data_IF_921734176095
#
_entry.id   IF_921734176095
#
_cell.length_a   1.000
_cell.length_b   1.000
_cell.length_c   1.000
_cell.angle_alpha   90.00
_cell.angle_beta   90.00
_cell.angle_gamma   90.00
#
_symmetry.space_group_name_H-M   'P 1'
#
loop_
_entity.id
_entity.type
_entity.pdbx_description
1 polymer ?
#
# COMPACT_ATOMS: atom_id res chain seq x y z
N UNK A 1 -1.86 38.58 45.76
CA UNK A 1 -0.73 38.53 46.55
C UNK A 1 0.01 37.38 46.18
N UNK A 2 1.53 37.11 46.12
CA UNK A 2 2.62 36.67 46.25
C UNK A 2 2.53 34.73 45.62
N UNK A 3 3.00 34.54 44.27
CA UNK A 3 4.53 33.79 43.96
C UNK A 3 3.95 32.35 44.42
N UNK A 4 4.68 31.68 43.72
CA UNK A 4 5.96 31.47 43.55
C UNK A 4 6.15 30.53 42.25
N UNK A 5 6.74 30.57 41.46
CA UNK A 5 7.76 29.75 40.25
C UNK A 5 8.76 28.69 40.31
N UNK A 6 8.79 28.18 39.92
CA UNK A 6 10.23 26.89 39.68
C UNK A 6 9.87 25.83 38.72
N UNK A 7 10.94 26.48 37.64
CA UNK A 7 11.21 25.47 36.43
C UNK A 7 12.25 24.35 37.03
N UNK A 8 12.08 23.04 36.62
CA UNK A 8 12.69 22.12 36.19
C UNK A 8 13.50 21.62 34.74
N UNK A 9 14.51 22.64 35.00
CA UNK A 9 15.16 22.06 33.18
C UNK A 9 16.06 20.46 33.87
N UNK A 10 15.78 19.67 32.87
CA UNK A 10 17.39 18.61 31.93
C UNK A 10 17.69 17.99 30.87
N UNK A 11 18.51 19.21 30.73
CA UNK A 11 19.22 18.56 30.10
C UNK A 11 19.79 17.59 29.94
N UNK A 12 20.09 16.73 29.34
CA UNK A 12 21.18 16.06 28.83
C UNK A 12 21.54 15.64 27.55
N UNK A 13 22.88 16.33 27.03
CA UNK A 13 23.74 16.04 25.68
C UNK A 13 23.87 14.70 24.92
N UNK A 14 23.76 14.61 24.00
CA UNK A 14 24.51 13.84 22.93
C UNK A 14 25.41 12.57 23.02
N UNK A 15 24.99 12.05 22.07
CA UNK A 15 26.40 10.96 21.28
C UNK A 15 26.03 10.54 19.71
N UNK A 16 26.40 11.64 18.86
CA UNK A 16 26.72 11.33 17.05
C UNK A 16 27.56 10.44 17.14
N UNK A 17 27.27 9.42 16.42
CA UNK A 17 28.02 8.50 15.64
C UNK A 17 28.04 8.58 13.95
N UNK A 18 28.65 9.54 13.81
CA UNK A 18 29.35 9.93 12.63
C UNK A 18 30.37 9.04 12.19
N UNK A 19 30.17 7.58 11.28
CA UNK A 19 30.96 7.05 10.66
C UNK A 19 31.57 7.62 9.28
N UNK A 20 32.22 8.32 8.95
CA UNK A 20 32.48 8.73 7.72
C UNK A 20 33.62 8.25 7.51
N UNK A 21 33.96 7.18 6.58
CA UNK A 21 35.26 6.91 6.04
C UNK A 21 35.35 7.51 4.52
N UNK A 22 36.24 8.10 4.00
CA UNK A 22 36.49 8.11 2.95
C UNK A 22 37.95 7.95 2.36
N UNK A 23 37.90 7.03 1.60
CA UNK A 23 39.21 7.09 0.15
C UNK A 23 38.68 6.80 -0.99
N UNK A 24 38.77 7.79 -1.93
CA UNK A 24 39.93 8.01 -2.84
C UNK A 24 40.32 6.36 -3.37
N UNK A 25 40.29 6.16 -5.00
CA UNK A 25 40.46 7.19 -5.97
C UNK A 25 39.77 6.26 -7.15
N UNK A 26 39.06 6.75 -8.46
CA UNK A 26 40.22 7.31 -9.37
C UNK A 26 39.62 7.66 -10.70
N UNK A 27 39.92 8.94 -11.42
CA UNK A 27 39.33 9.31 -12.70
C UNK A 27 39.78 8.93 -14.25
N UNK A 28 39.48 9.32 -14.81
CA UNK A 28 39.66 9.03 -16.40
C UNK A 28 38.55 8.50 -17.29
N UNK A 29 38.22 9.40 -17.50
CA UNK A 29 38.08 10.36 -18.94
C UNK A 29 38.84 9.64 -20.14
N UNK A 30 37.79 9.41 -21.36
CA UNK A 30 38.44 9.54 -22.73
C UNK A 30 37.26 9.12 -23.51
N UNK A 31 36.41 9.81 -23.95
CA UNK A 31 35.96 10.05 -25.80
C UNK A 31 36.61 9.32 -26.35
N UNK A 32 35.78 8.22 -27.25
CA UNK A 32 36.10 8.27 -29.03
C UNK A 32 34.61 8.22 -29.41
N UNK A 33 33.99 8.51 -30.65
CA UNK A 33 33.53 8.85 -31.65
C UNK A 33 33.88 7.89 -32.63
N UNK A 34 32.92 7.84 -33.67
CA UNK A 34 33.11 7.28 -35.00
C UNK A 34 33.32 5.47 -35.16
N UNK A 35 32.59 4.98 -36.54
CA UNK A 35 31.92 5.91 -37.72
C UNK A 35 30.59 4.46 -38.16
N UNK A 36 29.77 5.14 -39.06
CA UNK A 36 28.68 4.90 -39.59
C UNK A 36 29.33 3.79 -40.46
N UNK A 37 28.62 2.70 -41.11
CA UNK A 37 28.51 2.10 -42.25
C UNK A 37 27.45 1.19 -42.16
N UNK A 38 26.99 1.36 -43.83
CA UNK A 38 25.74 1.14 -44.58
C UNK A 38 25.09 0.06 -44.54
N UNK A 39 23.72 0.11 -44.82
CA UNK A 39 22.53 -1.08 -44.90
C UNK A 39 23.30 -1.73 -46.76
N UNK A 40 22.85 -3.05 -46.20
CA UNK A 40 21.54 -4.22 -47.49
C UNK A 40 20.63 -5.06 -46.80
N UNK A 41 20.00 -4.85 -47.66
CA UNK A 41 18.20 -5.83 -47.81
C UNK A 41 18.93 -7.04 -47.96
N UNK A 42 18.86 -8.46 -47.69
CA UNK A 42 16.49 -8.46 -47.98
C UNK A 42 16.90 -9.90 -47.11
N UNK A 43 16.02 -10.51 -46.46
CA UNK A 43 14.94 -11.99 -46.70
C UNK A 43 16.08 -13.16 -45.86
N UNK A 44 14.78 -14.51 -45.76
CA UNK A 44 14.32 -14.81 -44.53
C UNK A 44 14.73 -17.09 -44.33
N UNK A 45 15.17 -17.20 -43.46
CA UNK A 45 15.04 -18.56 -43.16
C UNK A 45 15.67 -18.33 -41.62
N UNK A 46 15.33 -19.20 -40.53
CA UNK A 46 14.15 -20.35 -40.62
C UNK A 46 14.18 -20.16 -38.81
N UNK A 47 12.53 -20.11 -38.24
CA UNK A 47 12.27 -20.09 -37.01
C UNK A 47 13.02 -21.26 -36.43
N UNK A 48 13.52 -21.29 -35.57
CA UNK A 48 14.30 -21.79 -34.42
C UNK A 48 13.47 -21.35 -33.27
N UNK A 49 12.37 -22.35 -33.02
CA UNK A 49 11.65 -22.89 -31.78
C UNK A 49 12.34 -22.97 -31.02
N UNK A 50 12.92 -21.84 -29.85
CA UNK A 50 13.25 -21.95 -28.50
C UNK A 50 11.48 -21.84 -28.13
N UNK A 51 11.43 -22.76 -27.49
CA UNK A 51 10.28 -22.96 -26.65
C UNK A 51 10.55 -21.87 -25.06
N UNK A 52 9.46 -21.21 -25.87
CA UNK A 52 8.95 -20.43 -24.55
C UNK A 52 8.28 -21.56 -23.55
N UNK A 53 9.45 -21.41 -22.29
CA UNK A 53 9.03 -21.52 -21.39
C UNK A 53 7.44 -21.47 -20.86
N UNK A 54 6.38 -22.33 -21.10
CA UNK A 54 4.81 -21.83 -19.92
C UNK A 54 4.90 -20.76 -19.61
N UNK A 55 4.62 -19.24 -19.73
CA UNK A 55 4.30 -18.23 -18.82
C UNK A 55 3.57 -18.79 -17.95
N UNK A 56 4.07 -18.74 -16.53
CA UNK A 56 3.28 -18.82 -15.65
C UNK A 56 1.87 -18.05 -15.78
N UNK A 57 0.90 -18.15 -15.88
CA UNK A 57 -0.12 -17.31 -16.03
C UNK A 57 -0.29 -16.60 -14.53
N UNK A 58 -0.31 -15.45 -14.26
CA UNK A 58 -0.72 -15.05 -12.83
C UNK A 58 -1.77 -14.97 -12.70
N UNK A 59 -2.39 -15.90 -11.70
CA UNK A 59 -3.69 -16.58 -11.09
C UNK A 59 -4.47 -14.86 -10.54
N UNK A 60 -5.08 -14.77 -10.90
CA UNK A 60 -6.19 -13.56 -10.01
C UNK A 60 -7.85 -14.28 -9.35
N UNK A 61 -7.43 -13.35 -8.35
CA UNK A 61 -9.07 -13.37 -7.65
C UNK A 61 -10.11 -12.80 -8.02
N UNK A 62 -11.58 -12.57 -7.76
CA UNK A 62 -12.27 -12.21 -7.30
C UNK A 62 -12.36 -11.55 -5.95
N UNK A 63 -12.43 -10.27 -5.58
CA UNK A 63 -12.60 -10.19 -4.35
C UNK A 63 -13.71 -9.95 -3.61
N UNK A 64 -14.83 -10.29 -2.51
CA UNK A 64 -15.53 -10.02 -2.07
C UNK A 64 -15.62 -9.47 -0.63
N UNK A 65 -16.25 -8.41 -0.20
CA UNK A 65 -16.26 -7.88 1.14
C UNK A 65 -17.59 -7.79 1.36
N UNK A 66 -17.61 -8.42 3.06
CA UNK A 66 -18.96 -8.92 3.56
C UNK A 66 -18.91 -8.27 4.89
N UNK A 67 -20.36 -7.27 4.94
CA UNK A 67 -20.41 -6.32 4.65
C UNK A 67 -19.37 -5.63 3.37
N UNK A 68 -20.33 -4.86 2.82
CA UNK A 68 -19.17 -4.01 1.50
C UNK A 68 -19.19 -2.60 2.13
N UNK A 69 -20.12 -2.15 2.93
CA UNK A 69 -19.45 -0.81 4.19
C UNK A 69 -19.85 -1.02 5.29
N UNK A 70 -19.61 0.27 5.92
CA UNK A 70 -19.60 0.23 7.70
C UNK A 70 -19.82 1.21 8.46
N UNK A 71 -20.22 1.63 8.91
CA UNK A 71 -20.44 2.94 9.78
C UNK A 71 -19.60 3.51 10.87
N UNK A 72 -18.76 4.16 10.75
CA UNK A 72 -17.92 4.64 12.00
C UNK A 72 -18.00 5.77 12.47
N UNK A 73 -17.28 6.43 13.66
CA UNK A 73 -16.98 7.45 14.30
C UNK A 73 -18.26 7.21 15.56
N UNK A 74 -17.77 7.63 16.87
CA UNK A 74 -18.45 8.28 17.82
C UNK A 74 -20.02 8.39 17.47
N UNK A 75 -20.22 9.61 16.59
CA UNK A 75 -21.51 9.78 16.54
C UNK A 75 -21.93 9.52 15.34
N UNK A 76 -21.44 8.30 14.70
CA UNK A 76 -21.78 7.98 13.35
C UNK A 76 -21.61 8.75 11.99
N UNK A 77 -20.52 9.34 12.01
CA UNK A 77 -20.42 10.59 11.00
C UNK A 77 -19.80 9.98 9.66
N UNK A 78 -19.04 8.90 9.98
CA UNK A 78 -18.03 8.01 8.79
C UNK A 78 -19.37 7.16 8.15
N UNK A 79 -19.23 7.01 6.84
CA UNK A 79 -19.48 5.70 6.40
C UNK A 79 -18.64 5.55 5.37
N UNK A 80 -17.70 4.18 5.22
CA UNK A 80 -16.98 3.74 4.64
C UNK A 80 -17.56 2.90 3.51
N UNK A 81 -17.75 2.58 2.42
CA UNK A 81 -17.62 1.30 1.75
C UNK A 81 -16.44 0.99 0.84
N UNK A 82 -15.89 -0.31 0.47
CA UNK A 82 -15.17 -0.94 0.08
C UNK A 82 -15.15 -1.25 -1.45
N UNK A 83 -14.43 -0.70 -2.01
CA UNK A 83 -14.50 -1.27 -3.51
C UNK A 83 -13.26 -1.88 -4.04
N UNK A 84 -13.07 -2.97 -4.32
CA UNK A 84 -12.67 -4.13 -4.71
C UNK A 84 -11.81 -3.43 -6.07
N UNK A 85 -10.55 -3.71 -6.50
CA UNK A 85 -9.58 -3.28 -7.38
C UNK A 85 -9.09 -4.57 -8.14
N UNK A 86 -8.43 -5.18 -7.59
CA UNK A 86 -7.81 -6.57 -7.79
C UNK A 86 -7.16 -7.73 -6.75
N UNK A 87 -6.56 -8.12 -6.71
CA UNK A 87 -6.17 -9.48 -5.93
C UNK A 87 -5.45 -10.71 -6.99
N UNK A 88 -3.96 -10.60 -6.86
CA UNK A 88 -3.38 -11.30 -8.03
C UNK A 88 -2.18 -11.96 -7.02
N UNK A 89 -1.88 -13.02 -7.39
CA UNK A 89 -1.08 -13.83 -7.00
C UNK A 89 0.43 -13.40 -7.12
N UNK A 90 1.40 -13.27 -6.60
CA UNK A 90 2.91 -12.57 -6.80
C UNK A 90 3.61 -14.46 -6.81
N UNK A 91 4.21 -14.49 -7.64
CA UNK A 91 5.14 -15.59 -7.83
C UNK A 91 6.49 -14.93 -8.20
N UNK A 92 7.54 -16.29 -8.01
CA UNK A 92 8.79 -15.96 -7.85
C UNK A 92 9.48 -16.61 -9.82
N UNK A 93 10.11 -16.40 -10.34
CA UNK A 93 10.38 -16.44 -11.58
C UNK A 93 10.96 -18.56 -11.69
N UNK A 94 10.64 -19.13 -10.65
CA UNK A 94 10.95 -20.65 -10.58
C UNK A 94 9.00 -21.04 -10.53
N UNK A 95 8.08 -19.81 -10.45
CA UNK A 95 6.75 -19.96 -10.12
C UNK A 95 6.61 -20.33 -8.65
N UNK A 96 6.94 -19.93 -7.89
CA UNK A 96 6.76 -20.22 -6.76
C UNK A 96 6.04 -19.20 -6.11
N UNK A 97 4.62 -19.90 -5.63
CA UNK A 97 3.73 -18.41 -4.73
C UNK A 97 4.67 -17.79 -3.40
N UNK A 98 4.69 -16.58 -3.79
CA UNK A 98 5.31 -15.54 -2.59
C UNK A 98 4.03 -14.98 -1.89
N UNK A 99 2.85 -15.17 -1.97
CA UNK A 99 1.74 -14.17 -1.80
C UNK A 99 0.62 -13.96 -2.49
N UNK A 100 -0.12 -13.24 -2.46
CA UNK A 100 -1.14 -12.52 -3.26
C UNK A 100 -1.42 -11.18 -2.74
N UNK A 101 -1.29 -10.31 -3.76
CA UNK A 101 -1.30 -8.65 -3.84
C UNK A 101 -3.16 -8.49 -3.53
N UNK A 102 -3.67 -7.96 -2.31
CA UNK A 102 -4.71 -7.03 -2.69
C UNK A 102 -4.73 -6.14 -2.88
N UNK A 103 -5.84 -5.12 -3.99
CA UNK A 103 -5.64 -3.90 -3.97
C UNK A 103 -6.64 -3.60 -4.07
N UNK A 104 -7.42 -2.43 -3.14
CA UNK A 104 -9.10 -1.93 -3.11
C UNK A 104 -8.87 -0.32 -3.04
N UNK A 105 -9.95 0.40 -2.60
CA UNK A 105 -10.40 1.93 -2.52
C UNK A 105 -11.27 1.83 -1.47
N UNK A 106 -11.14 2.89 -0.81
CA UNK A 106 -12.78 3.48 -0.31
C UNK A 106 -13.33 4.85 -0.63
N UNK A 107 -14.51 4.50 -0.63
CA UNK A 107 -15.79 5.37 -0.80
C UNK A 107 -16.40 6.00 0.68
N UNK A 108 -15.45 6.96 0.64
CA UNK A 108 -15.88 7.69 2.19
C UNK A 108 -16.78 8.93 2.16
N UNK A 109 -18.06 8.63 2.61
CA UNK A 109 -19.09 9.58 3.03
C UNK A 109 -18.77 10.49 3.93
N UNK A 110 -18.77 11.73 4.42
CA UNK A 110 -18.75 12.42 5.83
C UNK A 110 -20.94 13.07 5.91
N UNK A 111 -21.10 11.68 6.94
CA UNK A 111 -22.27 12.64 7.05
C UNK A 111 -23.02 13.70 8.08
N UNK A 112 -21.53 14.44 8.56
CA UNK A 112 -21.86 15.52 9.32
C UNK A 112 -22.57 16.76 8.38
N UNK A 113 -23.12 17.86 8.76
CA UNK A 113 -24.27 18.82 8.04
C UNK A 113 -22.94 19.99 7.69
N UNK A 114 -23.78 20.69 6.89
CA UNK A 114 -22.78 21.65 5.91
C UNK A 114 -22.71 22.87 7.40
N UNK A 115 -21.03 23.13 7.07
CA UNK A 115 -20.80 23.91 8.33
C UNK A 115 -20.22 23.37 9.59
N UNK A 116 -20.53 21.72 9.25
CA UNK A 116 -19.54 20.74 10.25
C UNK A 116 -18.20 20.54 10.00
N UNK A 117 -17.65 19.35 10.61
CA UNK A 117 -16.07 19.15 10.54
C UNK A 117 -15.61 17.90 9.28
N UNK A 118 -15.01 18.71 7.90
CA UNK A 118 -14.35 17.47 7.62
C UNK A 118 -13.98 16.39 8.36
N UNK A 119 -14.03 14.82 7.91
CA UNK A 119 -13.52 13.49 8.26
C UNK A 119 -11.84 13.48 7.84
N UNK A 120 -11.11 12.86 8.72
CA UNK A 120 -9.79 12.56 8.26
C UNK A 120 -10.25 10.93 8.59
N UNK A 121 -9.72 9.72 7.29
CA UNK A 121 -9.68 8.81 7.26
C UNK A 121 -8.07 8.56 6.72
N UNK A 122 -7.23 7.95 7.65
CA UNK A 122 -5.95 7.03 7.74
C UNK A 122 -5.89 5.65 7.73
N UNK A 123 -5.96 5.01 6.50
CA UNK A 123 -6.11 3.54 5.93
C UNK A 123 -4.67 2.91 6.60
N UNK A 124 -3.56 3.61 6.92
CA UNK A 124 -2.53 3.52 7.81
C UNK A 124 -2.94 2.20 9.08
N UNK A 125 -3.95 2.79 9.89
CA UNK A 125 -4.41 2.09 10.88
C UNK A 125 -4.94 1.02 10.89
N UNK A 126 -5.33 0.61 9.27
CA UNK A 126 -6.33 -0.45 8.99
C UNK A 126 -5.79 -1.71 9.17
N UNK A 127 -6.28 -3.22 9.48
CA UNK A 127 -5.52 -4.08 9.68
C UNK A 127 -6.18 -5.21 8.89
N UNK A 128 -5.70 -5.97 8.16
CA UNK A 128 -6.06 -7.32 7.36
C UNK A 128 -5.87 -8.54 8.47
N UNK A 129 -6.98 -9.00 8.64
CA UNK A 129 -6.39 -10.24 9.54
C UNK A 129 -6.69 -11.55 8.52
N UNK A 130 -5.80 -12.31 8.47
CA UNK A 130 -5.81 -13.44 7.91
C UNK A 130 -6.33 -15.07 8.70
N UNK A 131 -6.83 -16.00 8.03
CA UNK A 131 -7.13 -17.08 8.61
C UNK A 131 -6.35 -17.97 9.93
N UNK A 132 -4.98 -16.89 10.00
CA UNK A 132 -4.54 -17.90 11.32
C UNK A 132 -4.74 -16.89 12.56
N UNK A 133 -5.44 -15.78 12.04
CA UNK A 133 -6.03 -14.76 13.05
C UNK A 133 -4.26 -13.67 13.51
N UNK A 134 -3.58 -13.48 12.78
CA UNK A 134 -2.66 -12.99 12.38
C UNK A 134 -3.18 -11.59 11.93
N UNK A 135 -2.59 -10.09 12.18
CA UNK A 135 -2.88 -9.59 11.63
C UNK A 135 -1.96 -8.61 10.21
N UNK A 136 -2.00 -8.30 10.01
CA UNK A 136 -0.82 -7.46 8.74
C UNK A 136 -1.32 -6.09 8.37
N UNK A 137 -0.38 -5.37 8.28
CA UNK A 137 -0.57 -3.46 7.95
C UNK A 137 -0.65 -3.83 6.12
N UNK A 138 -0.84 -2.48 5.61
CA UNK A 138 -0.83 -2.04 4.51
C UNK A 138 0.15 -1.93 3.90
N UNK A 139 1.03 -2.76 2.40
CA UNK A 139 2.40 -2.35 1.99
C UNK A 139 1.76 -0.51 1.56
N UNK A 140 0.77 -0.89 0.99
CA UNK A 140 0.67 0.99 0.32
C UNK A 140 -0.57 1.92 1.01
N UNK A 141 -0.97 2.81 0.91
CA UNK A 141 -2.18 3.49 1.74
C UNK A 141 -1.65 4.81 2.19
N UNK A 142 -2.91 5.96 2.60
CA UNK A 142 -2.41 7.02 3.30
C UNK A 142 -3.50 7.65 3.98
N UNK A 143 -3.55 8.91 3.44
CA UNK A 143 -5.04 9.72 4.40
C UNK A 143 -5.76 10.33 3.38
N UNK A 144 -6.80 10.26 3.22
CA UNK A 144 -7.89 11.66 2.65
C UNK A 144 -8.30 12.39 3.60
N UNK A 145 -9.17 13.06 3.37
CA UNK A 145 -10.01 14.02 4.01
C UNK A 145 -11.43 14.03 3.08
N UNK A 146 -12.81 13.91 3.54
CA UNK A 146 -14.04 14.27 3.72
C UNK A 146 -14.40 15.07 3.63
N UNK A 147 -14.89 16.22 3.09
CA UNK A 147 -15.88 17.48 3.53
C UNK A 147 -17.38 17.06 3.68
N UNK A 148 -18.05 17.48 4.88
CA UNK A 148 -19.12 17.63 5.06
C UNK A 148 -20.27 17.60 3.95
N UNK A 149 -21.25 16.35 4.00
CA UNK A 149 -21.98 16.02 3.04
C UNK A 149 -21.77 15.55 1.71
N UNK A 150 -20.49 15.10 1.75
CA UNK A 150 -19.97 15.15 0.59
C UNK A 150 -19.21 13.29 0.69
N UNK A 151 -18.83 12.97 -0.27
CA UNK A 151 -18.49 11.57 -0.62
C UNK A 151 -16.96 11.67 -1.53
N UNK A 152 -16.35 10.84 -0.78
CA UNK A 152 -14.95 11.12 -1.62
C UNK A 152 -13.58 9.73 -1.80
N UNK A 153 -13.15 9.75 -2.64
CA UNK A 153 -12.58 8.18 -2.63
C UNK A 153 -10.80 8.13 -2.34
N UNK A 154 -10.12 7.33 -1.97
CA UNK A 154 -9.13 7.04 -1.21
C UNK A 154 -8.26 6.89 -2.62
N UNK A 155 -7.06 7.00 -2.45
CA UNK A 155 -5.87 6.35 -3.21
C UNK A 155 -6.44 4.50 -3.19
N UNK A 156 -5.10 3.92 -3.98
CA UNK A 156 -5.33 2.57 -4.16
C UNK A 156 -4.72 2.05 -2.56
N UNK A 157 -5.44 0.96 -2.14
CA UNK A 157 -4.96 0.52 -0.85
C UNK A 157 -4.37 -0.88 -0.95
N UNK A 158 -2.73 -1.69 -0.53
CA UNK A 158 -2.57 -2.65 -1.10
C UNK A 158 -1.86 -3.25 0.16
N UNK A 159 -2.40 -4.37 0.18
CA UNK A 159 -2.24 -5.58 1.29
C UNK A 159 -1.32 -6.49 0.46
N UNK A 160 -0.07 -7.03 1.22
CA UNK A 160 0.74 -7.98 0.68
C UNK A 160 0.51 -9.57 1.92
N UNK A 161 -0.54 -10.33 1.36
CA UNK A 161 -0.73 -11.49 2.15
C UNK A 161 0.39 -12.61 1.35
N UNK A 162 1.26 -12.94 2.98
CA UNK A 162 1.75 -14.00 2.48
C UNK A 162 1.44 -15.29 2.05
N UNK A 163 2.20 -16.44 1.30
CA UNK A 163 1.97 -17.19 0.69
C UNK A 163 1.17 -18.57 1.39
N UNK A 164 -0.07 -19.24 1.07
CA UNK A 164 -0.63 -20.03 2.35
C UNK A 164 -1.22 -19.46 3.23
N UNK A 165 -1.32 -17.89 3.00
CA UNK A 165 -2.63 -17.03 4.13
C UNK A 165 -3.64 -16.97 3.09
N UNK A 166 -4.82 -16.59 3.85
CA UNK A 166 -6.02 -16.28 3.17
C UNK A 166 -6.65 -15.54 3.98
N UNK A 167 -7.28 -14.04 3.58
CA UNK A 167 -7.73 -12.73 4.37
C UNK A 167 -8.93 -13.20 4.88
N UNK A 168 -9.36 -12.67 6.05
CA UNK A 168 -10.65 -13.14 6.67
C UNK A 168 -11.39 -11.58 7.24
N UNK A 169 -10.88 -11.19 7.97
CA UNK A 169 -11.73 -9.45 7.57
C UNK A 169 -10.40 -8.81 7.59
N UNK A 170 -10.87 -7.37 7.16
CA UNK A 170 -10.60 -6.33 7.12
C UNK A 170 -11.10 -5.58 8.51
N UNK A 171 -10.39 -4.98 9.45
CA UNK A 171 -10.27 -4.06 10.70
C UNK A 171 -10.33 -2.80 10.15
N UNK A 172 -11.20 -1.73 9.79
CA UNK A 172 -11.26 -0.18 9.86
C UNK A 172 -11.49 0.47 11.47
N UNK A 173 -10.59 1.91 11.57
CA UNK A 173 -10.84 2.32 12.49
C UNK A 173 -10.61 3.49 12.33
N UNK A 174 -11.62 4.64 12.75
CA UNK A 174 -12.23 6.14 13.29
C UNK A 174 -12.57 6.39 13.92
N UNK A 175 -12.09 7.78 14.68
CA UNK A 175 -12.34 8.27 15.97
C UNK A 175 -12.38 7.05 17.04
N UNK A 176 -11.63 6.35 17.26
CA UNK A 176 -11.66 5.49 18.37
C UNK A 176 -12.55 4.34 18.33
N UNK A 177 -13.42 4.26 17.41
CA UNK A 177 -14.52 2.90 16.63
C UNK A 177 -13.59 2.01 15.62
N UNK A 178 -14.04 0.72 15.95
CA UNK A 178 -13.96 -0.28 14.86
C UNK A 178 -14.99 -0.92 14.36
N UNK A 179 -14.94 -1.11 12.78
CA UNK A 179 -15.68 -1.88 12.30
C UNK A 179 -14.53 -3.13 11.72
N UNK A 180 -15.79 -4.38 11.76
CA UNK A 180 -14.81 -5.58 11.10
C UNK A 180 -15.67 -5.89 9.93
N UNK A 181 -15.12 -6.15 8.60
CA UNK A 181 -15.42 -6.29 7.27
C UNK A 181 -15.20 -7.80 6.98
N UNK A 182 -15.78 -8.73 6.90
CA UNK A 182 -15.59 -10.32 5.81
C UNK A 182 -14.78 -9.71 4.74
N UNK A 183 -13.47 -10.54 4.49
CA UNK A 183 -12.64 -10.57 3.39
C UNK A 183 -12.81 -12.04 2.53
N UNK A 184 -13.21 -12.04 1.24
CA UNK A 184 -13.18 -13.70 0.96
C UNK A 184 -12.59 -13.29 -0.75
N UNK A 185 -11.39 -14.64 -0.95
CA UNK A 185 -10.70 -14.14 -2.23
C UNK A 185 -11.77 -15.56 -2.63
N UNK A 186 -11.96 -15.74 -4.16
CA UNK A 186 -12.10 -16.33 -4.98
C UNK A 186 -12.10 -16.74 -6.22
#
# INVERSE_FOLDING_TARGET
MKKITLMAVLAVATVVYSCKSKADKDAADSTAAVESAEAATEKPAAASTEASQPANETKTYTVTFTPDSAILGKKKEALLKLVAVSATDLSDPDGKSQGIELKFKISGTNKEKIGGNSIGIATNNFRLVLDNNTSINEANGGYFSVQPESTSESDEITYRIPAGAKPKALNLFFDETRASVGVELK
#
